data_IF_783894957129
#
_entry.id   IF_783894957129
#
_cell.length_a   1.000
_cell.length_b   1.000
_cell.length_c   1.000
_cell.angle_alpha   90.00
_cell.angle_beta   90.00
_cell.angle_gamma   90.00
#
_symmetry.space_group_name_H-M   'P 1'
#
loop_
_entity.id
_entity.type
_entity.pdbx_description
1 polymer ?
#
# COMPACT_ATOMS: atom_id res chain seq x y z
N UNK A 1 3.09 2.69 8.12
CA UNK A 1 3.83 2.38 7.87
C UNK A 1 5.06 2.91 6.81
N UNK A 2 4.43 4.18 5.93
CA UNK A 2 5.06 4.95 4.98
C UNK A 2 6.41 5.85 5.73
N UNK A 3 5.59 6.53 6.86
CA UNK A 3 7.12 7.20 7.97
C UNK A 3 8.13 6.31 8.44
N UNK A 4 7.86 4.89 8.72
CA UNK A 4 8.87 3.88 8.64
C UNK A 4 9.87 3.53 8.05
N UNK A 5 9.06 3.54 6.43
CA UNK A 5 9.76 2.72 5.65
C UNK A 5 10.85 3.92 5.24
N UNK A 6 10.55 5.25 5.21
CA UNK A 6 11.11 6.77 4.74
C UNK A 6 12.15 6.59 5.72
N UNK A 7 11.99 6.40 6.96
CA UNK A 7 12.94 6.94 8.07
C UNK A 7 14.07 5.57 8.18
N UNK A 8 13.85 4.39 7.29
CA UNK A 8 14.75 3.34 6.80
C UNK A 8 15.49 3.79 5.27
N UNK A 9 15.28 4.44 4.67
CA UNK A 9 15.69 4.66 3.17
C UNK A 9 15.07 4.15 2.43
N UNK A 10 14.22 3.26 2.22
CA UNK A 10 13.32 2.00 1.86
C UNK A 10 12.11 2.55 0.94
N UNK A 11 11.13 3.84 1.58
CA UNK A 11 10.27 4.19 0.86
C UNK A 11 10.41 4.61 -0.95
N UNK A 12 11.45 4.94 -1.43
CA UNK A 12 11.80 4.70 -2.61
C UNK A 12 11.19 3.66 -3.42
N UNK A 13 11.89 2.70 -3.00
CA UNK A 13 11.66 1.17 -3.29
C UNK A 13 9.67 1.32 -3.62
N UNK A 14 8.87 1.41 -3.28
CA UNK A 14 7.41 1.78 -3.45
C UNK A 14 7.08 2.64 -4.10
N UNK A 15 7.69 4.12 -3.96
CA UNK A 15 7.07 5.11 -4.59
C UNK A 15 7.30 5.40 -5.98
N UNK A 16 8.87 4.58 -6.44
CA UNK A 16 9.23 4.68 -7.79
C UNK A 16 8.85 3.49 -8.62
N UNK A 17 8.99 2.43 -8.13
CA UNK A 17 8.72 0.71 -8.20
C UNK A 17 9.57 0.27 -9.49
N UNK A 18 10.64 1.15 -9.14
CA UNK A 18 11.50 1.07 -10.27
C UNK A 18 12.34 -0.73 -10.39
N UNK A 19 12.14 -1.28 -11.63
CA UNK A 19 12.68 -2.43 -12.04
C UNK A 19 14.01 -2.45 -11.94
N UNK A 20 15.19 -3.26 -11.49
CA UNK A 20 16.26 -3.66 -11.31
C UNK A 20 16.60 -4.82 -12.59
N UNK A 21 17.15 -3.89 -13.44
CA UNK A 21 17.83 -4.25 -14.91
C UNK A 21 18.90 -5.08 -14.76
N UNK A 22 19.41 -5.72 -15.33
CA UNK A 22 20.99 -6.73 -15.69
C UNK A 22 21.80 -5.49 -15.64
N UNK A 23 22.97 -5.95 -14.97
CA UNK A 23 24.37 -4.97 -15.33
C UNK A 23 25.15 -5.28 -16.40
N UNK A 24 25.52 -4.21 -17.31
CA UNK A 24 26.41 -4.37 -18.33
C UNK A 24 27.65 -5.19 -18.19
N UNK A 25 28.21 -5.73 -18.86
CA UNK A 25 28.88 -6.82 -19.38
C UNK A 25 30.04 -6.38 -19.00
N UNK A 26 31.08 -5.11 -18.75
CA UNK A 26 31.35 -4.48 -18.26
C UNK A 26 31.06 -3.44 -17.22
N UNK A 27 30.65 -3.75 -16.10
CA UNK A 27 30.46 -2.87 -15.13
C UNK A 27 31.31 -2.19 -14.04
N UNK A 28 31.49 -1.06 -14.18
CA UNK A 28 32.68 -0.03 -12.98
C UNK A 28 31.67 -0.82 -11.46
N UNK A 29 32.87 -0.47 -10.64
CA UNK A 29 32.77 -0.44 -8.98
C UNK A 29 31.67 -0.07 -8.61
N UNK A 30 31.01 1.59 -9.07
CA UNK A 30 30.03 2.12 -9.17
C UNK A 30 29.01 1.37 -9.44
N UNK A 31 28.65 0.80 -10.79
CA UNK A 31 27.56 0.53 -11.30
C UNK A 31 27.31 -0.96 -10.38
N UNK A 32 28.23 -1.52 -9.89
CA UNK A 32 27.99 -3.10 -9.12
C UNK A 32 27.68 -2.31 -7.77
N UNK A 33 28.01 -1.65 -7.04
CA UNK A 33 27.47 -1.04 -5.83
C UNK A 33 26.06 -0.22 -5.68
N UNK A 34 25.79 0.45 -6.61
CA UNK A 34 24.79 0.79 -7.50
C UNK A 34 23.75 0.04 -7.11
N UNK A 35 23.40 -0.68 -8.18
CA UNK A 35 22.73 -2.11 -8.44
C UNK A 35 22.36 -2.96 -7.35
N UNK A 36 23.67 -3.20 -6.42
CA UNK A 36 23.30 -4.53 -5.07
C UNK A 36 22.69 -3.15 -4.23
N UNK A 37 22.33 -2.23 -3.94
CA UNK A 37 22.31 -1.04 -3.03
C UNK A 37 21.15 -1.27 -3.96
N UNK A 38 20.46 -1.20 -4.82
CA UNK A 38 18.76 -1.32 -4.97
C UNK A 38 18.21 -2.15 -4.71
N UNK A 39 18.68 -3.42 -5.17
CA UNK A 39 17.87 -4.69 -5.31
C UNK A 39 18.02 -5.09 -3.98
N UNK A 40 18.86 -4.66 -2.65
CA UNK A 40 18.89 -5.16 -1.17
C UNK A 40 17.36 -4.03 -0.75
N UNK A 41 17.40 -2.47 -1.11
CA UNK A 41 16.26 -1.79 -1.06
C UNK A 41 14.96 -2.51 -1.24
N UNK A 42 14.87 -2.77 -2.32
CA UNK A 42 13.97 -3.60 -2.33
C UNK A 42 12.77 -4.51 -2.27
N UNK A 43 14.52 -5.70 -1.84
CA UNK A 43 14.24 -6.73 -0.90
C UNK A 43 13.57 -6.52 0.52
N UNK A 44 14.36 -5.26 1.13
CA UNK A 44 14.53 -5.03 2.59
C UNK A 44 13.07 -4.05 2.76
N UNK A 45 12.39 -3.93 1.89
CA UNK A 45 10.80 -2.98 2.17
C UNK A 45 9.92 -3.97 1.64
N UNK A 46 10.21 -4.94 1.25
CA UNK A 46 9.46 -6.22 1.39
C UNK A 46 9.12 -7.25 2.44
N UNK A 47 10.42 -7.45 2.75
CA UNK A 47 10.79 -7.99 4.47
C UNK A 47 9.68 -7.30 5.42
N UNK A 48 9.77 -5.97 5.47
CA UNK A 48 9.49 -4.92 6.57
C UNK A 48 7.81 -4.90 6.44
N UNK A 49 7.21 -4.79 4.78
CA UNK A 49 5.61 -5.25 4.66
C UNK A 49 5.35 -6.43 5.04
N UNK A 50 6.04 -7.35 4.95
CA UNK A 50 5.73 -8.85 5.13
C UNK A 50 5.65 -9.17 6.96
N UNK A 51 6.84 -8.52 7.37
CA UNK A 51 6.70 -8.78 8.97
C UNK A 51 5.71 -7.82 9.66
N UNK A 52 5.53 -6.88 8.84
CA UNK A 52 4.43 -5.44 9.47
C UNK A 52 2.88 -6.29 9.38
N UNK A 53 2.62 -7.18 8.94
CA UNK A 53 0.89 -8.00 8.52
C UNK A 53 0.64 -9.10 9.37
N UNK A 54 -0.64 -9.34 9.39
CA UNK A 54 -1.15 -10.87 10.21
C UNK A 54 -0.46 -11.73 9.17
N UNK A 55 -0.47 -13.41 9.50
CA UNK A 55 -0.53 -14.29 8.81
C UNK A 55 -1.84 -14.66 7.37
N UNK A 56 -2.73 -13.64 7.77
CA UNK A 56 -3.73 -14.18 7.13
C UNK A 56 -3.80 -13.09 5.69
N UNK A 57 -2.80 -11.50 6.36
CA UNK A 57 -2.58 -10.78 5.15
C UNK A 57 -1.51 -11.29 4.80
N UNK A 58 -0.47 -11.50 5.01
CA UNK A 58 0.80 -12.28 4.66
C UNK A 58 0.25 -13.39 3.48
N UNK A 59 -0.24 -14.78 3.24
CA UNK A 59 -0.85 -15.51 2.41
C UNK A 59 -1.71 -14.83 1.42
N UNK A 60 -2.29 -13.51 1.30
CA UNK A 60 -2.89 -12.09 0.28
C UNK A 60 -1.55 -11.77 -0.24
N UNK A 61 -0.72 -11.24 0.13
CA UNK A 61 0.01 -10.49 -0.62
C UNK A 61 1.65 -10.96 -0.70
N UNK A 62 1.80 -12.43 -0.49
CA UNK A 62 3.59 -12.85 -0.43
C UNK A 62 3.34 -13.02 -2.55
N UNK A 63 1.96 -13.61 -3.14
CA UNK A 63 2.15 -13.67 -3.99
C UNK A 63 2.16 -12.30 -5.22
N UNK A 64 2.14 -11.59 -4.53
CA UNK A 64 2.33 -10.23 -5.00
C UNK A 64 3.73 -9.76 -5.37
N UNK A 65 4.01 -9.51 -6.93
CA UNK A 65 5.33 -8.93 -7.61
C UNK A 65 6.22 -7.77 -6.91
N UNK A 66 5.57 -6.75 -7.19
CA UNK A 66 5.84 -5.56 -6.82
C UNK A 66 6.02 -5.23 -4.64
N UNK A 67 6.96 -4.39 -4.43
CA UNK A 67 6.45 -3.68 -3.40
C UNK A 67 5.80 -2.41 -3.41
N UNK A 68 5.57 -2.16 -4.30
CA UNK A 68 4.35 -1.06 -4.74
C UNK A 68 2.91 -1.88 -4.84
N UNK A 69 2.88 -3.00 -5.17
CA UNK A 69 1.30 -4.14 -5.43
C UNK A 69 1.49 -4.44 -3.83
N UNK A 70 2.38 -4.62 -3.50
CA UNK A 70 2.05 -4.46 -1.79
C UNK A 70 1.32 -3.60 -0.71
N UNK A 71 2.49 -2.65 -1.14
CA UNK A 71 1.65 -1.25 -0.28
C UNK A 71 0.24 -1.06 -0.85
N UNK A 72 0.19 -1.20 -2.03
CA UNK A 72 -1.19 -0.86 -2.43
C UNK A 72 -2.06 -1.16 -2.39
N UNK A 73 -2.23 -2.47 -2.12
CA UNK A 73 -2.90 -3.74 -1.48
C UNK A 73 -3.24 -3.44 0.00
N UNK A 74 -2.28 -3.49 0.64
CA UNK A 74 -2.31 -2.76 1.75
C UNK A 74 -2.96 -1.58 2.95
N UNK A 75 -2.75 -0.88 1.67
CA UNK A 75 -3.39 0.93 1.81
C UNK A 75 -5.03 0.77 1.67
N UNK A 76 -5.26 -0.07 0.58
CA UNK A 76 -7.10 -0.76 0.31
C UNK A 76 -7.68 -1.60 1.38
N UNK A 77 -6.42 -2.62 2.05
CA UNK A 77 -7.04 -3.57 3.41
C UNK A 77 -7.23 -2.17 4.60
N UNK A 78 -6.25 -1.17 4.98
CA UNK A 78 -6.30 -0.74 6.39
C UNK A 78 -7.09 0.55 6.29
N UNK A 79 -6.84 1.53 4.78
CA UNK A 79 -7.28 2.57 5.20
C UNK A 79 -8.74 2.21 4.53
N UNK A 80 -9.01 0.96 4.14
CA UNK A 80 -10.49 0.70 3.71
C UNK A 80 -11.07 1.36 2.42
N UNK A 81 -11.86 0.61 1.72
CA UNK A 81 -12.56 0.93 0.44
C UNK A 81 -13.35 2.13 0.62
N UNK A 82 -12.31 3.53 -0.15
CA UNK A 82 -13.36 4.84 -0.49
C UNK A 82 -14.64 4.70 -0.45
N UNK A 83 -14.57 3.65 -1.47
CA UNK A 83 -16.36 3.30 -2.02
C UNK A 83 -17.23 2.97 -1.53
N UNK A 84 -16.69 2.41 0.02
CA UNK A 84 -17.61 1.21 0.62
C UNK A 84 -17.84 2.39 2.26
N UNK A 85 -17.09 3.06 2.37
CA UNK A 85 -17.07 4.31 3.13
C UNK A 85 -18.09 5.27 2.72
N UNK A 86 -18.07 5.76 1.12
CA UNK A 86 -18.36 6.73 0.66
C UNK A 86 -20.21 5.98 0.65
N UNK A 87 -20.42 4.90 0.38
CA UNK A 87 -21.95 4.28 0.55
C UNK A 87 -22.09 4.27 1.85
N UNK A 88 -21.22 4.16 2.89
CA UNK A 88 -22.17 3.96 4.11
C UNK A 88 -22.52 5.31 4.57
N UNK A 89 -21.78 6.71 4.11
CA UNK A 89 -22.10 7.92 4.58
C UNK A 89 -23.39 8.45 3.42
N UNK A 90 -23.81 7.93 2.12
CA UNK A 90 -24.67 8.18 1.75
C UNK A 90 -26.06 7.07 2.43
N UNK A 91 -26.02 6.44 3.07
CA UNK A 91 -27.12 5.34 3.54
C UNK A 91 -27.09 6.37 4.58
N UNK A 92 -26.45 6.82 5.03
CA UNK A 92 -26.58 7.81 6.65
C UNK A 92 -27.53 8.83 6.14
N UNK A 93 -27.06 9.69 5.64
CA UNK A 93 -27.44 10.74 5.09
C UNK A 93 -29.11 10.65 4.87
N UNK A 94 -29.23 9.11 3.72
CA UNK A 94 -31.02 8.82 3.59
C UNK A 94 -31.52 8.54 4.62
N UNK A 95 -30.85 7.73 5.78
CA UNK A 95 -31.49 7.74 6.86
C UNK A 95 -31.91 8.72 7.50
N UNK A 96 -31.21 9.79 8.09
CA UNK A 96 -31.66 11.01 8.52
C UNK A 96 -32.35 11.95 7.72
N UNK A 97 -32.51 11.66 6.49
CA UNK A 97 -33.58 12.43 5.85
C UNK A 97 -34.79 11.96 5.91
N UNK A 98 -34.63 10.40 5.93
CA UNK A 98 -35.89 9.81 6.48
C UNK A 98 -36.71 9.75 8.01
N UNK A 99 -35.74 10.03 8.60
CA UNK A 99 -36.03 10.62 9.76
C UNK A 99 -37.16 11.79 10.14
N UNK A 100 -35.96 12.47 9.36
CA UNK A 100 -36.97 14.26 9.60
C UNK A 100 -38.39 14.23 8.64
N UNK A 101 -38.30 13.35 7.55
CA UNK A 101 -39.63 13.27 6.67
C UNK A 101 -40.60 12.63 7.77
N UNK A 102 -40.50 11.67 8.67
CA UNK A 102 -41.66 11.27 9.44
C UNK A 102 -41.75 12.10 10.58
N UNK A 103 -40.93 12.98 11.22
CA UNK A 103 -41.28 13.79 11.80
C UNK A 103 -42.36 14.89 11.41
N UNK A 104 -41.95 15.34 10.40
CA UNK A 104 -43.21 15.99 9.43
C UNK A 104 -44.18 15.25 8.58
N UNK A 105 -44.67 14.18 8.97
CA UNK A 105 -46.03 14.09 9.13
C UNK A 105 -47.58 14.76 9.40
N UNK A 106 -48.37 15.67 8.22
CA UNK A 106 -49.29 16.08 9.08
C UNK A 106 -50.22 15.03 9.80
N UNK A 107 -50.40 15.50 11.22
CA UNK A 107 -51.91 14.79 12.03
C UNK A 107 -52.90 14.79 11.17
#
# INVERSE_FOLDING_TARGET
MEAFLDANDLWKAVEEDYEVGQLPENPTLNQIKYHKERKQRKSKAKSCLFFAVSQSIFTRIVTLKSTKAIWDFLKQEYEGNERVKGMQVLNLIREFEMQRMKVMEPL
#
